data_IF_150108426726
#
_entry.id   IF_150108426726
#
_cell.length_a   1.000
_cell.length_b   1.000
_cell.length_c   1.000
_cell.angle_alpha   90.00
_cell.angle_beta   90.00
_cell.angle_gamma   90.00
#
_symmetry.space_group_name_H-M   'P 1'
#
loop_
_entity.id
_entity.type
_entity.pdbx_description
1 polymer ?
#
# COMPACT_ATOMS: atom_id res chain seq x y z
N UNK A 1 16.21 25.68 -66.84
CA UNK A 1 15.12 25.22 -66.17
C UNK A 1 14.99 25.69 -64.78
N UNK A 2 13.86 25.79 -63.89
CA UNK A 2 13.08 25.45 -63.16
C UNK A 2 13.74 25.91 -61.80
N UNK A 3 13.97 26.83 -60.62
CA UNK A 3 13.18 26.92 -59.87
C UNK A 3 13.58 25.91 -58.05
N UNK A 4 13.58 26.96 -57.18
CA UNK A 4 13.20 27.53 -56.02
C UNK A 4 14.22 28.25 -54.72
N UNK A 5 12.82 28.45 -53.78
CA UNK A 5 13.74 29.99 -53.05
C UNK A 5 13.77 29.61 -51.85
N UNK A 6 15.40 30.61 -51.47
CA UNK A 6 15.66 30.52 -49.71
C UNK A 6 14.10 30.63 -48.70
N UNK A 7 13.95 30.21 -47.90
CA UNK A 7 13.01 30.10 -47.06
C UNK A 7 13.66 28.84 -45.82
N UNK A 8 13.18 29.35 -44.65
CA UNK A 8 13.32 28.18 -43.69
C UNK A 8 14.50 28.51 -42.85
N UNK A 9 14.50 29.09 -41.37
CA UNK A 9 14.01 29.59 -40.43
C UNK A 9 14.76 30.23 -39.36
N UNK A 10 14.08 31.59 -38.60
CA UNK A 10 14.57 32.36 -37.45
C UNK A 10 14.23 31.14 -36.27
N UNK A 11 15.55 30.74 -35.91
CA UNK A 11 15.10 29.52 -34.66
C UNK A 11 15.12 31.11 -33.46
N UNK A 12 13.36 30.88 -33.40
CA UNK A 12 12.93 31.43 -32.17
C UNK A 12 13.48 31.19 -30.90
N UNK A 13 14.11 31.83 -30.29
CA UNK A 13 14.52 31.53 -28.79
C UNK A 13 12.64 31.05 -27.84
N UNK A 14 12.63 30.07 -27.66
CA UNK A 14 11.42 29.72 -26.58
C UNK A 14 11.76 30.43 -25.79
N UNK A 15 11.43 30.70 -25.26
CA UNK A 15 11.38 31.08 -23.77
C UNK A 15 10.87 29.72 -23.34
N UNK A 16 12.19 29.34 -22.54
CA UNK A 16 11.77 28.20 -21.25
C UNK A 16 11.47 28.82 -19.78
N UNK A 17 10.06 28.79 -20.35
CA UNK A 17 9.47 29.17 -19.08
C UNK A 17 8.59 28.14 -18.43
N UNK A 18 9.80 26.99 -18.03
CA UNK A 18 9.37 25.54 -17.78
C UNK A 18 9.18 25.06 -16.21
N UNK A 19 8.47 24.41 -15.59
CA UNK A 19 8.81 24.12 -14.61
C UNK A 19 9.02 24.68 -13.46
N UNK A 20 8.02 25.31 -12.41
CA UNK A 20 7.59 25.75 -10.72
C UNK A 20 7.07 24.35 -10.64
N UNK A 21 6.85 23.82 -10.80
CA UNK A 21 6.68 21.76 -10.08
C UNK A 21 6.92 21.65 -8.65
N UNK A 22 6.58 22.45 -7.75
CA UNK A 22 7.43 21.88 -6.57
C UNK A 22 7.04 20.89 -6.13
N UNK A 23 8.12 19.88 -6.13
CA UNK A 23 8.55 18.77 -5.25
C UNK A 23 7.64 18.62 -3.86
N UNK A 24 6.70 18.28 -3.24
CA UNK A 24 6.10 18.43 -2.04
C UNK A 24 7.37 17.67 -0.87
N UNK A 25 7.53 18.77 -0.36
CA UNK A 25 8.54 18.77 0.73
C UNK A 25 8.57 17.11 1.16
N UNK A 26 7.20 17.03 1.73
CA UNK A 26 6.85 15.94 2.67
C UNK A 26 6.14 15.27 2.11
N UNK A 27 6.30 13.99 1.37
CA UNK A 27 5.37 13.08 1.39
C UNK A 27 4.71 11.96 2.32
N UNK A 28 3.49 11.54 2.32
CA UNK A 28 3.05 10.54 3.52
C UNK A 28 2.05 9.59 2.62
N UNK A 29 2.75 8.17 2.85
CA UNK A 29 2.27 7.31 2.16
C UNK A 29 1.77 6.02 3.55
N UNK A 30 -0.34 6.55 3.68
CA UNK A 30 -0.60 5.27 4.78
C UNK A 30 -1.02 3.99 3.92
N UNK A 31 -0.52 2.93 4.86
CA UNK A 31 -1.15 1.73 4.42
C UNK A 31 -0.86 0.55 5.35
N UNK A 32 -1.82 -0.33 5.62
CA UNK A 32 -1.33 -2.00 6.04
C UNK A 32 -0.40 -2.62 5.94
N UNK A 33 0.43 -2.58 4.83
CA UNK A 33 1.66 -3.36 4.22
C UNK A 33 1.85 -4.39 4.63
N UNK A 34 -0.09 -5.02 4.84
CA UNK A 34 -0.13 -7.11 5.67
C UNK A 34 0.39 -7.89 4.21
N UNK A 35 1.49 -8.75 4.67
CA UNK A 35 1.62 -9.55 3.60
C UNK A 35 2.42 -8.75 1.96
N UNK A 36 2.87 -8.26 2.61
CA UNK A 36 4.10 -7.39 1.75
C UNK A 36 4.52 -7.56 0.30
N UNK A 37 4.18 -6.96 -0.55
CA UNK A 37 4.16 -7.53 -2.10
C UNK A 37 4.33 -5.95 -2.90
N UNK A 38 4.56 -6.31 -4.36
CA UNK A 38 5.06 -6.08 -5.49
C UNK A 38 3.90 -4.46 -5.56
N UNK A 39 2.29 -4.57 -4.95
CA UNK A 39 1.63 -3.46 -5.24
C UNK A 39 1.69 -2.43 -4.26
N UNK A 40 2.35 -2.76 -2.80
CA UNK A 40 2.66 -2.08 -2.27
C UNK A 40 3.89 -1.22 -2.39
N UNK A 41 5.03 -1.96 -2.62
CA UNK A 41 6.26 -1.47 -3.50
C UNK A 41 6.13 -0.13 -4.08
N UNK A 42 5.18 -0.51 -5.23
CA UNK A 42 5.23 0.31 -6.35
C UNK A 42 4.59 1.75 -6.22
N UNK A 43 3.58 1.81 -5.44
CA UNK A 43 3.24 2.89 -4.68
C UNK A 43 4.47 3.81 -3.88
N UNK A 44 4.83 3.04 -3.00
CA UNK A 44 6.21 3.89 -2.11
C UNK A 44 7.05 4.53 -3.47
N UNK A 45 7.25 3.72 -3.90
CA UNK A 45 8.44 3.83 -4.86
C UNK A 45 7.73 5.37 -6.03
N UNK A 46 6.79 5.10 -6.49
CA UNK A 46 5.86 6.52 -7.26
C UNK A 46 5.79 7.63 -6.18
N UNK A 47 5.40 7.66 -5.02
CA UNK A 47 5.93 8.59 -4.14
C UNK A 47 6.79 9.11 -3.68
N UNK A 48 7.93 8.26 -3.78
CA UNK A 48 9.54 9.08 -3.30
C UNK A 48 9.54 9.70 -4.90
N UNK A 49 9.18 9.36 -5.99
CA UNK A 49 9.52 10.07 -7.05
C UNK A 49 8.47 11.37 -7.41
N UNK A 50 8.13 11.97 -6.45
CA UNK A 50 6.81 13.00 -5.96
C UNK A 50 7.54 13.89 -4.64
N UNK A 51 8.00 13.45 -4.02
CA UNK A 51 8.41 14.43 -2.82
C UNK A 51 9.76 14.13 -2.65
N UNK A 52 10.28 15.05 -1.36
CA UNK A 52 11.83 15.28 -1.46
C UNK A 52 12.12 14.36 0.00
N UNK A 53 10.89 14.07 0.99
CA UNK A 53 11.26 13.18 2.17
C UNK A 53 9.97 12.30 2.09
N UNK A 54 9.81 11.03 2.07
CA UNK A 54 8.83 9.89 2.11
C UNK A 54 8.76 9.33 3.72
N UNK A 55 7.33 10.02 4.74
CA UNK A 55 6.99 9.66 5.57
C UNK A 55 6.16 8.06 4.81
N UNK A 56 6.31 7.04 5.58
CA UNK A 56 5.17 5.86 5.59
C UNK A 56 5.06 5.44 7.07
N UNK A 57 3.14 5.96 6.52
CA UNK A 57 1.87 5.10 7.96
C UNK A 57 1.98 3.70 8.21
N UNK A 58 2.54 3.06 8.68
CA UNK A 58 2.69 1.76 8.77
C UNK A 58 0.75 1.96 10.36
N UNK A 59 -0.07 1.17 9.64
CA UNK A 59 -1.54 1.04 10.73
C UNK A 59 -1.01 0.13 11.14
N UNK A 60 -1.84 0.33 12.82
CA UNK A 60 -1.85 -0.35 13.65
C UNK A 60 -2.48 -1.56 13.72
N UNK A 61 -1.98 -2.54 14.17
CA UNK A 61 -3.05 -3.83 14.15
C UNK A 61 -4.63 -3.89 14.54
N UNK A 62 -4.91 -2.62 15.90
CA UNK A 62 -5.91 -2.31 16.19
C UNK A 62 -6.82 -1.32 15.07
N UNK A 63 -6.11 -0.41 14.59
CA UNK A 63 -6.56 0.59 13.37
C UNK A 63 -7.14 -0.42 12.13
N UNK A 64 -6.55 -1.63 11.90
CA UNK A 64 -6.48 -2.54 10.60
C UNK A 64 -7.68 -3.39 11.36
N UNK A 65 -7.80 -4.13 12.61
CA UNK A 65 -9.11 -4.51 12.78
C UNK A 65 -10.48 -3.56 13.01
N UNK A 66 -10.27 -2.33 13.44
CA UNK A 66 -11.62 -1.62 13.43
C UNK A 66 -11.87 -1.59 11.93
N UNK A 67 -11.27 -1.18 10.91
CA UNK A 67 -11.02 -0.73 9.64
C UNK A 67 -11.92 -2.08 9.17
N UNK A 68 -11.03 -3.02 8.94
CA UNK A 68 -11.46 -4.48 7.84
C UNK A 68 -11.78 -5.02 9.15
N UNK A 69 -12.73 -5.15 9.97
CA UNK A 69 -12.92 -6.31 11.03
C UNK A 69 -12.44 -7.78 10.59
N UNK A 70 -10.74 -7.43 10.88
CA UNK A 70 -9.87 -8.38 11.63
C UNK A 70 -8.66 -8.09 11.27
N UNK A 71 -7.36 -8.32 12.23
CA UNK A 71 -6.40 -8.19 12.50
C UNK A 71 -5.40 -8.16 10.95
N UNK A 72 -4.34 -7.83 10.85
CA UNK A 72 -3.17 -8.32 10.09
C UNK A 72 -3.13 -9.81 9.71
N UNK A 73 -2.04 -10.70 9.06
CA UNK A 73 -1.55 -12.06 9.14
C UNK A 73 -0.18 -11.46 9.75
N UNK A 74 0.30 -10.79 9.37
CA UNK A 74 1.88 -10.21 9.87
C UNK A 74 1.67 -9.01 11.25
N UNK A 75 2.54 -9.06 12.13
CA UNK A 75 2.11 -8.16 13.59
C UNK A 75 2.87 -6.75 13.05
N UNK A 76 2.62 -6.09 13.39
CA UNK A 76 2.94 -4.56 13.45
C UNK A 76 4.86 -4.64 13.39
N UNK A 77 5.04 -4.74 14.29
CA UNK A 77 6.41 -4.32 14.44
C UNK A 77 7.30 -4.98 13.55
N UNK A 78 6.97 -6.19 12.71
CA UNK A 78 7.86 -6.70 11.67
C UNK A 78 7.18 -5.86 10.38
N UNK A 79 5.82 -5.75 10.30
CA UNK A 79 5.65 -4.44 8.75
C UNK A 79 6.63 -3.42 8.75
N UNK A 80 6.41 -2.64 10.09
CA UNK A 80 7.53 -1.54 10.20
C UNK A 80 8.68 -1.88 9.99
N UNK A 81 9.53 -3.09 10.27
CA UNK A 81 10.72 -3.74 9.94
C UNK A 81 11.00 -3.50 8.45
N UNK A 82 10.13 -4.23 7.67
CA UNK A 82 9.84 -4.46 6.51
C UNK A 82 10.26 -3.00 5.55
N UNK A 83 9.22 -1.91 6.08
CA UNK A 83 9.05 -1.05 5.38
C UNK A 83 10.06 -0.18 6.05
N UNK A 84 11.18 -0.26 7.04
CA UNK A 84 11.95 0.82 7.02
C UNK A 84 13.47 0.25 6.53
N UNK A 85 13.28 -0.87 5.55
CA UNK A 85 14.37 -1.38 5.38
C UNK A 85 14.46 -0.95 3.61
N UNK A 86 13.32 -0.67 3.23
CA UNK A 86 13.44 0.31 1.96
C UNK A 86 14.24 1.33 1.61
N UNK A 87 14.90 1.49 0.95
CA UNK A 87 16.06 2.43 0.60
C UNK A 87 15.34 3.67 0.40
N UNK A 88 14.70 3.47 -0.33
CA UNK A 88 13.94 4.75 -0.41
C UNK A 88 12.36 5.13 -0.23
N UNK A 89 12.48 4.59 1.41
CA UNK A 89 11.44 5.32 2.54
C UNK A 89 12.70 6.24 3.53
N UNK A 90 12.01 7.41 4.16
CA UNK A 90 12.67 8.44 4.48
C UNK A 90 12.40 7.84 6.33
N UNK A 91 11.52 7.77 6.89
CA UNK A 91 10.80 7.47 7.88
C UNK A 91 9.84 6.82 7.98
N UNK A 92 9.29 5.91 9.30
CA UNK A 92 8.06 5.27 9.16
C UNK A 92 7.52 5.62 10.55
N UNK A 93 6.13 5.72 10.61
CA UNK A 93 5.39 5.91 11.19
C UNK A 93 4.54 5.12 12.21
N UNK A 94 3.94 4.78 12.96
CA UNK A 94 2.77 3.96 13.58
C UNK A 94 1.61 4.67 12.90
N UNK A 95 0.57 4.37 12.14
CA UNK A 95 -0.90 5.29 11.86
C UNK A 95 -1.79 4.20 12.82
N UNK A 96 -2.34 5.40 13.69
CA UNK A 96 -3.30 4.75 14.82
C UNK A 96 -4.47 4.84 14.79
N UNK A 97 -5.08 5.93 13.39
CA UNK A 97 -6.25 6.10 13.45
C UNK A 97 -7.03 6.63 11.32
N UNK A 98 -8.46 6.37 11.48
CA UNK A 98 -8.66 5.84 9.93
C UNK A 98 -8.35 7.85 9.84
N UNK A 99 -9.00 8.64 10.55
CA UNK A 99 -9.21 9.99 10.18
C UNK A 99 -7.36 10.52 9.68
N UNK A 100 -7.04 11.25 9.33
CA UNK A 100 -5.90 11.42 8.95
C UNK A 100 -5.46 12.74 9.18
N UNK A 101 -5.89 13.70 9.56
CA UNK A 101 -5.36 14.68 10.38
C UNK A 101 -4.96 14.19 11.47
N UNK A 102 -5.02 13.23 12.60
CA UNK A 102 -4.22 12.36 13.19
C UNK A 102 -3.04 12.09 13.35
N UNK A 103 -2.99 11.50 12.12
CA UNK A 103 -1.32 11.02 11.27
C UNK A 103 -0.73 12.66 11.09
N UNK A 104 -1.58 13.84 10.53
CA UNK A 104 -1.12 14.81 9.84
C UNK A 104 -0.64 15.33 11.27
N UNK A 105 -1.26 15.30 12.51
CA UNK A 105 -0.88 16.06 13.83
C UNK A 105 0.10 15.72 14.24
N UNK A 106 0.39 14.01 14.28
CA UNK A 106 1.93 13.44 15.44
C UNK A 106 2.97 13.99 14.16
N UNK A 107 2.80 13.76 12.80
CA UNK A 107 3.97 13.99 12.15
C UNK A 107 3.22 14.79 10.64
N UNK A 108 3.77 16.31 10.72
CA UNK A 108 3.44 17.07 9.64
C UNK A 108 3.86 16.47 7.80
N UNK A 109 2.70 16.70 7.55
CA UNK A 109 3.21 15.77 5.91
C UNK A 109 2.52 17.14 4.37
N UNK A 110 2.63 17.14 3.62
CA UNK A 110 2.51 18.35 2.62
C UNK A 110 1.25 17.62 1.70
N UNK A 111 1.57 16.39 1.36
CA UNK A 111 0.97 15.49 0.24
C UNK A 111 0.81 13.92 0.85
N UNK A 112 -0.26 13.38 0.95
CA UNK A 112 -0.51 12.37 0.81
C UNK A 112 -0.99 11.48 -0.37
N UNK A 113 -0.30 10.27 -0.12
CA UNK A 113 -0.17 9.61 -1.42
C UNK A 113 -1.35 8.40 -1.12
N UNK A 114 -2.03 8.38 -2.18
CA UNK A 114 -3.02 7.17 -2.31
C UNK A 114 -3.09 6.37 -3.83
N UNK A 115 -3.60 5.18 -3.82
CA UNK A 115 -4.02 4.60 -5.02
C UNK A 115 -5.20 5.25 -5.49
N UNK A 116 -5.45 5.58 -7.16
CA UNK A 116 -6.67 5.95 -7.65
C UNK A 116 -8.27 4.95 -7.81
N UNK A 117 -7.55 4.12 -7.01
CA UNK A 117 -8.91 3.20 -6.98
C UNK A 117 -9.85 4.24 -5.61
N UNK A 118 -9.24 5.03 -5.14
CA UNK A 118 -10.20 6.11 -3.86
C UNK A 118 -10.83 6.86 -5.01
N UNK A 119 -9.97 7.72 -6.05
CA UNK A 119 -10.50 8.99 -6.47
C UNK A 119 -11.62 8.40 -7.16
N UNK A 120 -12.50 9.81 -6.55
CA UNK A 120 -14.03 9.98 -6.81
C UNK A 120 -15.34 8.70 -6.56
N UNK A 121 -14.69 8.55 -4.65
CA UNK A 121 -15.33 7.37 -3.94
C UNK A 121 -15.58 8.67 -3.08
N UNK A 122 -16.74 8.46 -2.11
CA UNK A 122 -17.36 8.74 -0.97
C UNK A 122 -15.98 8.71 0.07
N UNK A 123 -14.81 7.74 0.25
CA UNK A 123 -13.66 7.60 0.92
C UNK A 123 -12.60 9.04 0.61
N UNK A 124 -12.59 8.87 -0.70
CA UNK A 124 -11.94 10.02 -1.33
C UNK A 124 -12.07 11.39 -1.21
N UNK A 125 -13.34 11.28 -1.80
CA UNK A 125 -13.81 13.10 -0.96
C UNK A 125 -13.76 13.46 0.09
N UNK A 126 -13.86 12.81 1.70
CA UNK A 126 -13.95 13.09 2.66
C UNK A 126 -12.40 12.88 3.32
N UNK A 127 -11.93 12.03 2.55
CA UNK A 127 -9.88 12.17 2.67
C UNK A 127 -9.65 13.41 2.47
N UNK A 128 -9.78 14.12 0.85
CA UNK A 128 -9.66 15.19 0.38
C UNK A 128 -10.09 16.49 1.26
N UNK A 129 -11.17 16.37 1.48
CA UNK A 129 -11.75 17.12 2.88
C UNK A 129 -10.69 17.29 4.56
N UNK A 130 -10.89 16.05 4.82
CA UNK A 130 -9.91 15.92 5.86
C UNK A 130 -8.91 16.68 5.58
N UNK A 131 -7.87 16.47 4.72
CA UNK A 131 -6.97 16.57 4.69
C UNK A 131 -6.86 18.22 3.65
N UNK A 132 -7.09 18.70 3.23
CA UNK A 132 -7.38 20.32 2.75
C UNK A 132 -7.87 21.29 3.98
N UNK A 133 -8.53 20.39 5.11
CA UNK A 133 -8.75 21.44 6.50
C UNK A 133 -7.19 21.92 7.43
N UNK A 134 -5.94 20.88 7.09
CA UNK A 134 -5.05 20.69 7.60
C UNK A 134 -3.49 21.72 6.37
N UNK A 135 -4.33 21.99 5.16
CA UNK A 135 -3.31 22.28 3.89
C UNK A 135 -2.61 21.67 3.78
N UNK A 136 -2.76 20.37 4.35
CA UNK A 136 -2.26 18.96 3.16
C UNK A 136 -3.42 18.75 1.85
N UNK A 137 -2.67 18.43 0.89
CA UNK A 137 -3.43 17.58 -0.23
C UNK A 137 -3.03 15.63 -0.45
N UNK A 138 -4.54 15.85 -1.83
CA UNK A 138 -3.86 14.45 -1.52
C UNK A 138 -3.85 13.55 -3.02
N UNK A 139 -2.87 13.10 -3.36
CA UNK A 139 -2.19 13.01 -4.91
C UNK A 139 -2.15 11.39 -4.73
N UNK A 140 -3.13 10.60 -6.26
CA UNK A 140 -3.61 9.79 -6.74
C UNK A 140 -2.72 9.24 -7.49
N UNK A 141 -2.45 7.91 -7.69
CA UNK A 141 -1.14 7.04 -7.81
C UNK A 141 -1.63 6.16 -8.54
N UNK A 142 -1.10 5.83 -10.08
CA UNK A 142 -2.09 4.64 -10.63
C UNK A 142 -2.08 3.44 -9.91
N UNK A 143 -3.28 2.96 -9.45
CA UNK A 143 -3.19 1.38 -9.20
C UNK A 143 -2.29 0.69 -9.93
N UNK A 144 -1.71 -0.28 -9.30
CA UNK A 144 -1.11 -1.65 -9.86
C UNK A 144 -2.10 -2.81 -9.63
N UNK A 145 -2.68 -3.41 -10.30
CA UNK A 145 -3.79 -4.53 -10.47
C UNK A 145 -2.89 -6.01 -10.92
N UNK A 146 -2.40 -6.25 -9.56
CA UNK A 146 -1.26 -7.73 -9.26
C UNK A 146 -1.99 -8.33 -8.06
N UNK A 147 -0.24 -8.62 -7.34
CA UNK A 147 -0.97 -9.25 -5.93
C UNK A 147 -1.34 -8.16 -5.29
N UNK A 148 -2.54 -8.85 -4.31
CA UNK A 148 -3.51 -8.24 -3.31
C UNK A 148 -2.95 -8.96 -1.48
N UNK A 149 -2.69 -8.03 -0.64
CA UNK A 149 -3.29 -9.06 0.26
C UNK A 149 -4.32 -9.77 0.52
N UNK A 150 -5.39 -9.74 0.22
CA UNK A 150 -6.94 -10.47 -0.22
C UNK A 150 -6.60 -11.87 -0.96
N UNK A 151 -5.68 -11.18 -2.27
CA UNK A 151 -5.57 -12.59 -2.81
C UNK A 151 -4.77 -13.43 -2.05
N UNK A 152 -3.25 -13.37 -1.62
CA UNK A 152 -2.72 -14.22 -0.60
C UNK A 152 -3.31 -14.67 0.52
N UNK A 153 -4.37 -13.75 0.98
CA UNK A 153 -5.31 -14.11 2.49
C UNK A 153 -5.89 -15.42 1.72
N UNK A 154 -6.57 -15.17 0.85
CA UNK A 154 -7.65 -16.27 -0.18
C UNK A 154 -6.76 -17.37 -0.38
N UNK A 155 -5.28 -17.61 -1.04
CA UNK A 155 -4.79 -18.81 -1.12
C UNK A 155 -4.51 -19.55 -0.13
N UNK A 156 -3.77 -18.72 1.12
CA UNK A 156 -3.43 -19.63 2.21
C UNK A 156 -4.63 -20.21 2.86
N UNK A 157 -5.62 -19.40 3.25
CA UNK A 157 -6.98 -19.93 3.75
C UNK A 157 -7.39 -21.10 2.97
N UNK A 158 -7.25 -21.14 1.85
CA UNK A 158 -8.25 -21.81 1.04
C UNK A 158 -6.93 -23.61 1.10
N UNK A 159 -5.85 -23.12 0.99
CA UNK A 159 -4.39 -24.13 1.56
C UNK A 159 -4.71 -24.89 2.87
N UNK A 160 -4.64 -23.92 3.70
CA UNK A 160 -4.97 -24.78 5.68
C UNK A 160 -5.81 -25.24 5.46
N UNK A 161 -7.27 -24.94 4.65
CA UNK A 161 -8.82 -25.54 4.81
C UNK A 161 -8.65 -27.00 3.55
N UNK A 162 -7.93 -26.98 3.07
CA UNK A 162 -7.56 -28.84 2.25
C UNK A 162 -6.86 -29.45 3.20
N UNK A 163 -5.57 -29.27 3.73
CA UNK A 163 -4.57 -29.66 4.55
C UNK A 163 -5.87 -30.08 5.52
N UNK A 164 -6.20 -29.46 6.49
CA UNK A 164 -7.40 -29.64 7.35
C UNK A 164 -7.91 -30.81 7.21
N UNK A 165 -8.73 -30.93 6.19
CA UNK A 165 -9.77 -32.15 5.47
C UNK A 165 -8.91 -33.22 5.18
N UNK A 166 -7.72 -33.29 4.74
CA UNK A 166 -6.30 -34.16 4.51
C UNK A 166 -6.07 -35.36 5.82
N UNK A 167 -5.72 -34.04 6.58
CA UNK A 167 -5.02 -34.15 8.20
C UNK A 167 -6.52 -35.38 8.88
N UNK A 168 -7.87 -34.65 9.01
CA UNK A 168 -8.75 -35.34 9.42
C UNK A 168 -9.31 -36.54 8.77
N UNK A 169 -9.07 -36.58 7.39
CA UNK A 169 -9.19 -38.17 6.71
C UNK A 169 -8.04 -38.84 7.32
N UNK A 170 -7.25 -38.59 7.51
CA UNK A 170 -6.19 -39.91 7.71
C UNK A 170 -6.27 -40.12 9.15
N UNK A 171 -7.16 -39.62 10.15
CA UNK A 171 -7.08 -39.75 11.54
C UNK A 171 -7.84 -40.62 12.05
N UNK A 172 -9.16 -40.97 11.20
CA UNK A 172 -10.53 -42.11 11.12
C UNK A 172 -9.90 -43.46 10.38
N UNK A 173 -9.05 -44.00 10.24
CA UNK A 173 -8.38 -44.93 10.27
C UNK A 173 -7.21 -45.89 11.29
N UNK A 174 -7.52 -45.33 12.08
CA UNK A 174 -6.37 -45.93 13.04
C UNK A 174 -7.32 -46.09 14.50
N UNK A 175 -8.49 -47.16 14.07
CA UNK A 175 -8.88 -47.45 14.92
C UNK A 175 -9.85 -48.85 15.33
N UNK A 176 -9.44 -49.82 14.58
CA UNK A 176 -10.33 -51.29 14.96
C UNK A 176 -9.34 -51.91 14.38
N UNK A 177 -8.39 -52.88 15.08
CA UNK A 177 -7.87 -54.09 15.08
C UNK A 177 -6.99 -54.40 16.29
N UNK A 178 -6.84 -54.79 17.30
CA UNK A 178 -6.70 -55.67 18.37
C UNK A 178 -8.03 -56.09 18.91
N UNK A 179 -8.38 -57.82 18.85
CA UNK A 179 -9.15 -58.18 19.36
C UNK A 179 -7.93 -58.80 20.69
N UNK A 180 -9.34 -58.70 21.70
CA UNK A 180 -9.14 -59.88 23.20
C UNK A 180 -9.01 -61.47 22.68
N UNK A 181 -7.73 -62.03 22.63
CA UNK A 181 -7.23 -63.01 23.22
C UNK A 181 -7.38 -63.52 24.82
N UNK A 182 -8.07 -63.76 25.45
CA UNK A 182 -8.14 -64.28 26.77
C UNK A 182 -7.53 -65.49 26.78
N UNK A 183 -6.27 -65.69 27.37
CA UNK A 183 -5.75 -67.32 27.65
C UNK A 183 -5.46 -67.21 29.28
N UNK A 184 -6.24 -67.98 29.91
CA UNK A 184 -5.96 -68.73 31.50
C UNK A 184 -5.85 -67.78 32.26
#
# INVERSE_FOLDING_TARGET
MQQRPSDEGKVQKENASDSKDKCAAVGYVPGGFDMFHIGHLNILRKARERCEYLVVGVATDESLARMKGRPPVVPLAERIEIISSLRFVDEVVTDIDLNKQVAWRRRPFDVLFKGDDWKGTDKGHRLEEELAAVGARVEYLPYTPTTSSTLLRQFLTREVSEENKAGIAHGNNISSSHGLRKNI
#
